data_IF_397315197694
#
_entry.id   IF_397315197694
#
_cell.length_a   1.000
_cell.length_b   1.000
_cell.length_c   1.000
_cell.angle_alpha   90.00
_cell.angle_beta   90.00
_cell.angle_gamma   90.00
#
_symmetry.space_group_name_H-M   'P 1'
#
loop_
_entity.id
_entity.type
_entity.pdbx_description
1 polymer ?
#
# COMPACT_ATOMS: atom_id res chain seq x y z
N UNK A 1 14.85 9.25 5.43
CA UNK A 1 13.30 9.00 4.61
C UNK A 1 12.67 8.34 5.20
N UNK A 2 11.64 8.88 5.18
CA UNK A 2 10.05 9.02 5.26
C UNK A 2 9.51 7.77 4.74
N UNK A 3 9.50 6.30 5.58
CA UNK A 3 8.98 5.60 4.87
C UNK A 3 7.34 5.28 4.81
N UNK A 4 7.04 6.28 5.26
CA UNK A 4 5.59 6.69 4.89
C UNK A 4 4.70 6.15 3.78
N UNK A 5 3.68 5.79 3.59
CA UNK A 5 2.90 5.20 2.23
C UNK A 5 3.68 3.89 1.30
N UNK A 6 5.16 3.33 1.53
CA UNK A 6 5.79 2.95 1.16
C UNK A 6 5.20 1.41 1.47
N UNK A 7 5.06 0.44 0.26
CA UNK A 7 5.34 -1.11 0.56
C UNK A 7 6.79 -1.21 1.19
N UNK A 8 7.17 -1.79 1.67
CA UNK A 8 8.22 -2.88 1.90
C UNK A 8 8.25 -4.00 1.98
N UNK A 9 9.69 -4.43 1.07
CA UNK A 9 9.62 -6.16 1.22
C UNK A 9 11.24 -6.03 2.12
N UNK A 10 10.70 -7.02 3.18
CA UNK A 10 11.80 -8.07 3.81
C UNK A 10 13.04 -8.57 2.81
N UNK A 11 14.61 -8.53 3.09
CA UNK A 11 15.28 -8.73 2.22
C UNK A 11 15.91 -9.75 2.49
N UNK A 12 16.39 -9.81 4.09
CA UNK A 12 16.99 -11.18 5.15
C UNK A 12 16.55 -12.06 5.15
N UNK A 13 15.48 -12.56 4.59
CA UNK A 13 14.56 -13.47 5.04
C UNK A 13 13.82 -14.01 4.03
N UNK A 14 11.98 -14.27 4.19
CA UNK A 14 11.47 -14.64 3.12
C UNK A 14 10.63 -13.80 2.00
N UNK A 15 11.08 -12.56 1.91
CA UNK A 15 10.53 -11.82 1.26
C UNK A 15 9.41 -11.13 1.54
N UNK A 16 9.05 -11.34 3.30
CA UNK A 16 7.82 -10.71 3.39
C UNK A 16 7.36 -9.29 2.72
N UNK A 17 6.17 -8.92 2.70
CA UNK A 17 5.93 -7.48 2.27
C UNK A 17 4.78 -6.98 3.57
N UNK A 18 5.54 -5.61 3.37
CA UNK A 18 4.62 -4.50 4.45
C UNK A 18 4.37 -3.58 4.02
N UNK A 19 3.15 -2.87 4.52
CA UNK A 19 2.54 -1.50 4.35
C UNK A 19 3.04 -0.79 5.20
N UNK A 20 3.56 0.22 4.99
CA UNK A 20 3.67 1.63 6.09
C UNK A 20 2.53 2.39 6.47
N UNK A 21 1.51 2.23 6.78
CA UNK A 21 0.32 3.20 6.85
C UNK A 21 0.69 4.77 7.22
N UNK A 22 0.45 5.81 5.86
CA UNK A 22 0.59 7.36 6.35
C UNK A 22 0.06 7.59 7.36
N UNK A 23 -1.14 6.84 7.81
CA UNK A 23 -2.13 7.90 8.82
C UNK A 23 -1.37 7.68 10.52
N UNK A 24 -0.83 6.44 10.61
CA UNK A 24 -0.76 6.38 12.39
C UNK A 24 0.77 5.44 12.06
N UNK A 25 1.83 6.01 10.92
CA UNK A 25 3.18 4.96 10.35
C UNK A 25 3.42 3.69 11.39
N UNK A 26 2.34 3.27 11.45
CA UNK A 26 2.49 1.54 11.77
C UNK A 26 2.90 0.83 10.16
N UNK A 27 3.49 -0.01 10.43
CA UNK A 27 3.62 -0.96 8.71
C UNK A 27 2.38 -2.20 9.14
N UNK A 28 1.78 -2.62 8.32
CA UNK A 28 0.80 -3.62 8.61
C UNK A 28 1.28 -5.01 7.52
N UNK A 29 1.40 -6.11 8.07
CA UNK A 29 1.34 -7.38 7.25
C UNK A 29 1.02 -7.61 5.96
N UNK A 30 1.27 -7.77 5.07
CA UNK A 30 0.97 -8.20 3.26
C UNK A 30 1.00 -9.60 2.91
N UNK A 31 2.31 -10.28 3.84
CA UNK A 31 2.59 -11.18 3.18
C UNK A 31 1.49 -12.71 2.93
N UNK A 32 0.39 -12.39 3.91
CA UNK A 32 -0.99 -13.97 3.44
C UNK A 32 -1.94 -12.63 2.59
N UNK A 33 -2.29 -13.30 1.74
CA UNK A 33 -3.61 -13.20 1.24
C UNK A 33 -4.60 -12.58 1.89
N UNK A 34 -5.00 -12.77 3.04
CA UNK A 34 -6.38 -12.20 4.16
C UNK A 34 -5.38 -11.25 4.24
N UNK A 35 -4.44 -11.02 5.27
CA UNK A 35 -4.00 -10.02 5.70
C UNK A 35 -3.97 -8.81 4.94
N UNK A 36 -3.62 -9.18 3.38
CA UNK A 36 -3.12 -7.85 2.54
C UNK A 36 -4.70 -7.36 2.41
N UNK A 37 -5.48 -8.11 2.19
CA UNK A 37 -7.04 -7.89 1.92
C UNK A 37 -7.39 -7.00 3.31
N UNK A 38 -7.35 -7.53 4.04
CA UNK A 38 -7.72 -6.51 5.50
C UNK A 38 -6.75 -5.57 5.53
N UNK A 39 -5.85 -5.64 5.52
CA UNK A 39 -5.47 -3.93 5.66
C UNK A 39 -5.79 -3.00 4.64
N UNK A 40 -6.14 -3.47 3.57
CA UNK A 40 -6.52 -2.63 1.94
C UNK A 40 -8.17 -2.09 2.17
N UNK A 41 -9.04 -3.20 3.02
CA UNK A 41 -10.61 -2.79 3.41
C UNK A 41 -10.74 -1.80 4.82
N UNK A 42 -9.34 -2.17 5.48
CA UNK A 42 -9.73 -1.14 6.80
C UNK A 42 -8.44 0.01 6.75
N UNK A 43 -7.66 0.01 5.82
CA UNK A 43 -6.79 1.25 5.65
C UNK A 43 -6.89 2.03 4.77
N UNK A 44 -7.87 1.85 3.76
CA UNK A 44 -8.30 1.98 2.48
C UNK A 44 -8.94 3.28 2.49
N UNK A 45 -9.01 4.52 2.12
CA UNK A 45 -9.40 5.52 1.61
C UNK A 45 -10.61 5.50 0.77
N UNK A 46 -11.55 5.55 1.17
CA UNK A 46 -12.82 5.62 0.28
C UNK A 46 -12.96 6.88 -0.79
N UNK A 47 -12.88 6.91 -1.83
CA UNK A 47 -12.98 8.10 -3.03
C UNK A 47 -14.05 7.41 -4.08
N UNK A 48 -14.21 8.76 -5.06
CA UNK A 48 -15.34 8.29 -6.23
C UNK A 48 -14.50 7.96 -7.31
N UNK A 49 -15.28 6.87 -7.94
CA UNK A 49 -14.62 6.74 -9.38
C UNK A 49 -13.88 7.42 -10.17
N UNK A 50 -14.92 8.70 -10.54
CA UNK A 50 -14.07 9.77 -10.95
C UNK A 50 -12.94 10.68 -10.11
N UNK A 51 -13.09 10.25 -8.75
CA UNK A 51 -11.44 11.16 -8.32
C UNK A 51 -10.41 9.82 -8.52
N UNK A 52 -10.86 8.37 -8.80
CA UNK A 52 -9.90 7.93 -9.16
C UNK A 52 -9.05 7.96 -10.71
N UNK A 53 -10.54 8.06 -11.53
CA UNK A 53 -9.67 7.63 -13.21
C UNK A 53 -9.77 8.95 -13.73
N UNK A 54 -9.65 10.12 -13.11
CA UNK A 54 -9.80 11.27 -13.48
C UNK A 54 -8.19 11.92 -13.90
N UNK A 55 -7.22 11.48 -12.83
CA UNK A 55 -5.91 12.10 -12.36
C UNK A 55 -4.50 11.32 -12.82
N UNK A 56 -4.38 11.78 -13.79
CA UNK A 56 -2.92 11.51 -14.16
C UNK A 56 -1.77 11.37 -13.44
N UNK A 57 -1.87 12.58 -12.51
CA UNK A 57 -0.44 13.11 -11.10
C UNK A 57 -1.67 13.11 -10.34
N UNK A 58 -1.60 12.06 -9.00
CA UNK A 58 -2.63 12.53 -7.66
C UNK A 58 -1.92 12.89 -6.54
N UNK A 59 -2.51 14.30 -5.90
CA UNK A 59 -2.18 15.13 -5.05
C UNK A 59 -1.18 14.52 -3.61
N UNK A 60 -0.85 15.78 -2.97
CA UNK A 60 0.00 15.13 -2.20
C UNK A 60 -0.59 14.16 -1.05
N UNK A 61 -1.60 14.87 -0.81
CA UNK A 61 -2.86 14.08 0.82
C UNK A 61 -3.37 12.92 0.06
N UNK A 62 -2.62 12.02 -1.08
CA UNK A 62 -3.08 10.68 -0.96
C UNK A 62 -2.44 9.87 -1.31
N UNK A 63 -1.19 10.95 -1.47
CA UNK A 63 0.16 9.64 -2.22
C UNK A 63 0.93 8.91 -1.16
N UNK A 64 1.34 7.65 -1.19
CA UNK A 64 1.43 6.56 -0.24
C UNK A 64 -0.09 5.97 0.70
N UNK A 65 -1.56 6.36 -0.23
CA UNK A 65 -2.55 6.05 0.18
C UNK A 65 -2.51 4.36 -0.55
N UNK A 66 -3.75 3.91 0.32
CA UNK A 66 -4.92 3.12 -0.49
C UNK A 66 -6.23 4.14 -0.69
N UNK A 67 -6.57 3.86 -1.91
CA UNK A 67 -7.85 4.30 -2.21
C UNK A 67 -8.73 2.69 -2.60
N UNK A 68 -10.26 2.91 -2.25
CA UNK A 68 -11.15 2.37 -2.51
C UNK A 68 -12.01 2.81 -3.14
N UNK A 69 -12.41 3.03 -4.54
CA UNK A 69 -13.51 2.43 -5.28
C UNK A 69 -15.08 2.08 -4.72
N UNK A 70 -15.24 3.63 -4.11
CA UNK A 70 -16.48 2.92 -3.27
C UNK A 70 -17.52 2.74 -4.40
N UNK A 71 -17.85 3.59 -5.62
CA UNK A 71 -18.87 3.23 -6.70
C UNK A 71 -18.46 2.44 -7.47
N UNK A 72 -17.17 1.65 -7.72
CA UNK A 72 -16.98 0.59 -8.56
C UNK A 72 -16.37 -0.72 -7.26
N UNK A 73 -17.32 -1.59 -6.97
CA UNK A 73 -17.35 -2.50 -6.36
C UNK A 73 -16.24 -2.84 -5.22
N UNK A 74 -15.45 -1.17 -4.44
CA UNK A 74 -14.82 -1.64 -3.63
C UNK A 74 -12.88 -1.84 -4.58
N UNK A 75 -12.92 -1.43 -5.50
CA UNK A 75 -11.57 -1.56 -5.98
C UNK A 75 -10.88 -1.09 -5.71
N UNK A 76 -9.31 -1.57 -4.94
CA UNK A 76 -8.32 -1.21 -4.59
C UNK A 76 -7.20 -0.73 -5.30
N UNK A 77 -6.69 0.66 -5.27
CA UNK A 77 -5.46 1.67 -5.65
C UNK A 77 -4.73 2.10 -4.75
N UNK A 78 -3.56 1.70 -5.31
CA UNK A 78 -2.41 2.54 -4.29
C UNK A 78 -1.94 3.29 -5.20
N UNK A 79 -1.40 4.37 -4.58
CA UNK A 79 -0.70 5.80 -4.92
C UNK A 79 0.59 5.58 -4.76
N UNK A 80 1.37 5.17 -5.87
CA UNK A 80 2.74 5.03 -5.62
C UNK A 80 3.16 6.89 -5.09
N UNK A 81 3.97 7.01 -4.19
CA UNK A 81 4.29 8.23 -3.83
C UNK A 81 5.26 8.85 -4.79
N UNK A 82 6.26 7.75 -5.20
CA UNK A 82 7.49 8.33 -6.30
C UNK A 82 7.02 8.72 -7.49
N UNK A 83 6.25 8.76 -8.33
CA UNK A 83 5.65 9.02 -9.60
C UNK A 83 4.38 9.17 -9.99
N UNK A 84 3.66 9.52 -8.26
CA UNK A 84 2.06 9.85 -7.69
C UNK A 84 1.26 9.05 -8.75
N UNK A 85 1.52 8.24 -9.13
CA UNK A 85 0.39 6.92 -10.22
C UNK A 85 -0.25 5.93 -9.25
N UNK A 86 -1.35 5.87 -9.92
CA UNK A 86 -2.49 4.42 -9.13
C UNK A 86 -2.00 3.35 -9.56
N UNK A 87 -1.82 2.40 -8.66
CA UNK A 87 -1.70 0.70 -9.38
C UNK A 87 -2.69 0.10 -8.19
N UNK A 88 -3.27 -0.58 -9.55
CA UNK A 88 -4.40 -1.90 -9.39
C UNK A 88 -3.87 -2.70 -8.06
N UNK A 89 -4.87 -2.70 -6.94
CA UNK A 89 -4.52 -3.76 -6.32
C UNK A 89 -5.41 -5.15 -5.74
N UNK A 90 -6.59 -4.79 -6.76
CA UNK A 90 -7.51 -6.17 -6.54
C UNK A 90 -7.20 -7.21 -6.86
N UNK A 91 -6.60 -7.36 -8.14
CA UNK A 91 -6.11 -8.78 -8.43
C UNK A 91 -4.93 -9.34 -7.87
N UNK A 92 -5.02 -10.38 -7.36
CA UNK A 92 -4.07 -11.23 -6.62
C UNK A 92 -2.24 -10.75 -7.17
N UNK A 93 -2.51 -11.03 -8.64
CA UNK A 93 -1.56 -10.82 -9.71
C UNK A 93 -0.47 -9.67 -10.02
N UNK A 94 -1.82 -8.55 -10.01
CA UNK A 94 -1.59 -6.53 -9.79
C UNK A 94 -1.06 -6.77 -8.49
N UNK A 95 -1.16 -7.06 -7.97
CA UNK A 95 -1.24 -6.79 -6.46
C UNK A 95 0.40 -7.26 -5.73
N UNK A 96 0.64 -8.40 -6.38
CA UNK A 96 1.96 -8.73 -6.38
C UNK A 96 2.97 -8.65 -6.99
N UNK A 97 2.84 -7.85 -8.64
CA UNK A 97 3.44 -7.14 -9.22
C UNK A 97 4.22 -5.43 -8.73
N UNK A 98 3.11 -5.19 -8.16
CA UNK A 98 3.43 -3.72 -7.25
C UNK A 98 3.91 -3.94 -5.90
N UNK A 99 3.62 -4.64 -5.22
CA UNK A 99 4.93 -5.52 -4.03
C UNK A 99 5.76 -5.64 -4.91
N UNK A 100 6.18 -6.12 -6.36
CA UNK A 100 7.85 -6.56 -6.13
C UNK A 100 8.00 -5.22 -6.92
N UNK A 101 7.54 -4.78 -7.53
CA UNK A 101 8.17 -3.95 -8.39
C UNK A 101 8.59 -2.31 -8.14
N UNK A 102 7.32 -2.02 -7.03
CA UNK A 102 7.45 -0.63 -6.43
C UNK A 102 7.81 -0.71 -5.16
N UNK A 103 8.20 -1.90 -4.20
CA UNK A 103 8.28 -2.36 -2.97
C UNK A 103 9.74 -2.39 -2.89
N UNK A 104 10.06 -1.82 -1.48
CA UNK A 104 11.61 -1.24 -1.17
C UNK A 104 12.16 -1.93 -0.70
N UNK A 105 13.29 -2.38 -0.47
CA UNK A 105 14.09 -3.54 0.14
C UNK A 105 14.13 -2.87 1.46
N UNK A 106 13.85 -3.40 2.59
CA UNK A 106 14.26 -2.99 4.11
C UNK A 106 15.08 -4.08 4.91
N UNK A 107 15.83 -4.15 5.65
CA UNK A 107 16.74 -5.16 6.61
C UNK A 107 15.73 -5.52 7.52
N UNK A 108 15.54 -6.39 8.16
CA UNK A 108 14.98 -6.91 9.75
C UNK A 108 15.63 -5.84 11.04
N UNK A 109 16.55 -4.74 10.76
CA UNK A 109 16.87 -3.90 11.55
C UNK A 109 16.28 -3.09 11.11
N UNK A 110 16.04 -2.44 10.25
CA UNK A 110 15.23 -1.40 10.35
C UNK A 110 13.87 -1.43 10.04
N UNK A 111 13.48 -2.75 9.82
CA UNK A 111 11.83 -3.43 10.20
C UNK A 111 11.72 -2.82 11.49
N UNK A 112 12.08 -3.65 12.24
CA UNK A 112 12.09 -3.95 13.72
C UNK A 112 11.18 -2.53 14.36
N UNK A 113 12.60 -1.39 13.69
CA UNK A 113 11.75 0.26 14.36
C UNK A 113 10.22 0.40 13.72
N UNK A 114 9.77 -0.12 13.36
CA UNK A 114 8.39 0.50 12.53
C UNK A 114 7.42 -0.50 13.45
N UNK A 115 6.52 0.76 14.52
CA UNK A 115 5.64 -0.35 15.16
C UNK A 115 4.77 -0.89 14.62
N UNK A 116 4.37 -2.39 14.88
CA UNK A 116 3.39 -2.87 13.80
C UNK A 116 2.11 -2.80 14.41
N UNK A 117 1.47 -2.54 13.29
CA UNK A 117 -0.10 -2.17 13.25
C UNK A 117 -1.17 -3.06 13.37
N UNK A 118 -2.36 -3.38 14.35
CA UNK A 118 -3.55 -4.31 14.26
C UNK A 118 -4.48 -3.96 13.50
N UNK A 119 -5.55 -5.03 13.11
CA UNK A 119 -6.55 -5.23 11.73
C UNK A 119 -7.30 -5.58 12.33
#
# INVERSE_FOLDING_TARGET
EQLKGQILLQVESHGEAYYVNPNDSKKYYLGRPTDAFNAMRKLGLGATHEFITSQTIYPAHVLGKILLDVEDSGKAYYIYPKDKKAYYLSRPADAFQVMRNLGLGITNSDLSKIPEGSL
#
